data_IF_073549828317
#
_entry.id   IF_073549828317
#
_cell.length_a   1.000
_cell.length_b   1.000
_cell.length_c   1.000
_cell.angle_alpha   90.00
_cell.angle_beta   90.00
_cell.angle_gamma   90.00
#
_symmetry.space_group_name_H-M   'P 1'
#
loop_
_entity.id
_entity.type
_entity.pdbx_description
1 polymer ?
#
# COMPACT_ATOMS: atom_id res chain seq x y z
N UNK A 1 -0.02 13.06 -5.87
CA UNK A 1 -1.33 12.08 -5.44
C UNK A 1 -1.17 10.44 -5.91
N UNK A 2 -0.76 9.80 -4.87
CA UNK A 2 0.15 8.39 -5.18
C UNK A 2 -0.42 7.31 -6.12
N UNK A 3 0.18 6.79 -6.90
CA UNK A 3 0.08 5.92 -8.01
C UNK A 3 -1.11 4.96 -7.03
N UNK A 4 -0.46 4.28 -6.20
CA UNK A 4 -1.19 3.21 -5.57
C UNK A 4 -2.61 3.62 -5.22
N UNK A 5 -2.69 4.59 -4.94
CA UNK A 5 -4.13 5.04 -4.19
C UNK A 5 -4.95 5.15 -5.87
N UNK A 6 -4.50 5.84 -6.46
CA UNK A 6 -5.43 5.60 -7.73
C UNK A 6 -5.87 4.48 -8.25
N UNK A 7 -5.03 3.24 -8.11
CA UNK A 7 -5.27 1.95 -8.49
C UNK A 7 -6.13 1.60 -7.39
N UNK A 8 -6.15 1.33 -6.32
CA UNK A 8 -6.98 1.12 -5.24
C UNK A 8 -8.84 1.75 -5.55
N UNK A 9 -8.55 2.85 -5.56
CA UNK A 9 -9.64 3.49 -6.64
C UNK A 9 -10.54 3.03 -7.71
N UNK A 10 -9.42 3.12 -8.51
CA UNK A 10 -10.06 2.19 -9.64
C UNK A 10 -10.74 1.16 -9.52
N UNK A 11 -9.78 -0.10 -8.68
CA UNK A 11 -9.92 -1.23 -8.95
C UNK A 11 -11.11 -1.58 -8.08
N UNK A 12 -10.93 -1.08 -6.57
CA UNK A 12 -11.90 -1.82 -5.37
C UNK A 12 -12.59 -0.58 -5.18
N UNK A 13 -13.00 0.28 -6.31
CA UNK A 13 -14.04 1.22 -6.13
C UNK A 13 -13.81 2.65 -4.60
N UNK A 14 -12.61 2.41 -4.07
CA UNK A 14 -12.49 2.85 -3.03
C UNK A 14 -12.70 4.33 -3.29
N UNK A 15 -13.12 5.31 -2.13
CA UNK A 15 -13.00 6.60 -1.93
C UNK A 15 -11.75 7.11 -2.08
N UNK A 16 -11.11 8.14 -2.54
CA UNK A 16 -9.55 8.64 -1.72
C UNK A 16 -9.55 8.86 -0.65
N UNK A 17 -10.54 8.67 0.47
CA UNK A 17 -10.08 9.12 1.85
C UNK A 17 -9.87 7.52 2.00
N UNK A 18 -10.16 6.49 1.74
CA UNK A 18 -10.55 5.20 1.86
C UNK A 18 -8.80 4.67 1.52
N UNK A 19 -8.95 4.77 0.10
CA UNK A 19 -7.87 4.80 -0.13
C UNK A 19 -6.43 5.18 0.12
N UNK A 20 -6.34 6.45 0.70
CA UNK A 20 -5.51 7.11 1.48
C UNK A 20 -5.18 6.10 3.27
N UNK A 21 -6.35 6.32 4.21
CA UNK A 21 -6.33 5.27 4.56
C UNK A 21 -5.48 4.23 5.02
N UNK A 22 -6.37 2.84 3.73
CA UNK A 22 -5.81 1.70 3.44
C UNK A 22 -4.25 1.82 3.22
N UNK A 23 -3.86 3.00 2.88
CA UNK A 23 -2.22 3.19 2.31
C UNK A 23 -1.26 3.53 3.80
N UNK A 24 -2.14 4.34 4.35
CA UNK A 24 -1.80 4.72 5.94
C UNK A 24 -1.25 3.48 6.81
N UNK A 25 -2.60 2.93 6.57
CA UNK A 25 -2.33 1.30 7.97
C UNK A 25 -1.21 0.63 7.02
N UNK A 26 -0.79 0.30 5.79
CA UNK A 26 -0.08 -0.46 5.19
C UNK A 26 1.14 0.09 5.58
N UNK A 27 1.57 1.28 5.42
CA UNK A 27 3.02 2.17 5.96
C UNK A 27 2.94 1.77 7.48
N UNK A 28 1.82 1.70 8.12
CA UNK A 28 2.28 1.23 9.44
C UNK A 28 2.82 -0.49 9.61
N UNK A 29 2.40 -1.16 8.87
CA UNK A 29 2.29 -2.77 9.20
C UNK A 29 3.96 -2.57 8.88
N UNK A 30 4.33 -1.88 7.78
CA UNK A 30 5.79 -2.03 6.77
C UNK A 30 6.44 -1.22 7.78
N UNK A 31 6.71 -0.44 8.94
CA UNK A 31 6.66 0.75 9.60
C UNK A 31 6.99 -0.59 10.77
N UNK A 32 6.56 -1.80 11.71
CA UNK A 32 5.98 -2.65 12.46
C UNK A 32 7.21 -3.74 12.36
N UNK A 33 6.93 -3.93 10.57
CA UNK A 33 7.65 -5.51 10.43
C UNK A 33 9.15 -4.72 10.25
N UNK A 34 10.04 -3.21 10.34
CA UNK A 34 10.88 -2.95 9.78
C UNK A 34 11.37 -2.81 9.14
N UNK A 35 10.50 -2.81 7.65
CA UNK A 35 10.80 -2.89 6.26
C UNK A 35 11.12 -4.21 6.20
N UNK A 36 11.04 -5.25 6.52
CA UNK A 36 11.73 -6.48 6.33
C UNK A 36 10.98 -6.95 4.40
N UNK A 37 11.62 -7.23 3.85
CA UNK A 37 11.46 -7.51 2.52
C UNK A 37 10.87 -8.58 2.31
N UNK A 38 10.35 -9.50 3.07
CA UNK A 38 9.88 -10.67 2.44
C UNK A 38 8.65 -10.62 3.53
N UNK A 39 8.42 -10.02 4.75
CA UNK A 39 6.91 -9.57 4.94
C UNK A 39 6.17 -8.20 5.06
N UNK A 40 7.34 -7.47 3.82
CA UNK A 40 6.88 -6.32 3.55
C UNK A 40 6.01 -6.96 2.20
N UNK A 41 6.41 -7.59 1.17
CA UNK A 41 5.94 -8.29 0.23
C UNK A 41 4.50 -8.78 0.85
N UNK A 42 4.37 -9.32 1.91
CA UNK A 42 3.31 -10.35 1.89
C UNK A 42 2.03 -9.56 2.09
N UNK A 43 2.71 -8.20 3.10
CA UNK A 43 1.99 -7.18 3.32
C UNK A 43 1.35 -6.10 2.35
N UNK A 44 1.67 -6.34 1.16
CA UNK A 44 1.39 -5.15 0.55
C UNK A 44 0.27 -6.40 -1.12
N UNK A 45 1.11 -7.44 -0.97
CA UNK A 45 0.16 -8.39 -2.05
C UNK A 45 -1.43 -8.64 -1.17
N UNK A 46 -1.17 -8.95 0.23
CA UNK A 46 -2.21 -9.39 1.13
C UNK A 46 -3.55 -8.17 1.60
N UNK A 47 -2.64 -7.41 2.03
CA UNK A 47 -3.63 -5.83 1.75
C UNK A 47 -3.96 -4.51 1.13
N UNK A 48 -3.11 -4.43 -0.37
CA UNK A 48 -3.31 -3.74 -1.08
C UNK A 48 -3.45 -5.09 -2.13
N UNK A 49 -3.16 -6.25 -2.46
CA UNK A 49 -3.71 -7.01 -3.48
C UNK A 49 -2.52 -6.34 -4.91
N UNK A 50 -1.86 -5.80 -4.51
CA UNK A 50 -0.55 -5.08 -5.27
C UNK A 50 0.73 -6.03 -5.57
N UNK A 51 1.76 -5.98 -6.78
CA UNK A 51 2.32 -6.56 -6.20
C UNK A 51 3.93 -5.33 -5.89
N UNK A 52 4.93 -5.76 -5.06
CA UNK A 52 5.76 -5.47 -4.51
C UNK A 52 6.46 -4.13 -5.22
N UNK A 53 6.80 -4.31 -6.79
CA UNK A 53 7.15 -3.30 -7.21
C UNK A 53 6.61 -2.32 -6.93
N UNK A 54 4.85 -1.60 -6.64
CA UNK A 54 4.94 -0.37 -5.77
C UNK A 54 5.01 0.14 -4.37
N UNK A 55 5.97 -0.80 -4.36
CA UNK A 55 6.85 -0.29 -2.47
C UNK A 55 7.29 1.28 -2.47
N UNK A 56 7.84 1.59 -3.95
CA UNK A 56 8.57 2.63 -3.79
C UNK A 56 7.30 4.20 -4.13
N UNK A 57 6.30 3.76 -4.76
CA UNK A 57 5.41 4.49 -4.92
C UNK A 57 4.51 4.88 -3.37
N UNK A 58 4.29 3.09 -2.32
CA UNK A 58 3.91 3.59 -1.07
C UNK A 58 5.03 4.42 -0.24
N UNK A 59 6.16 4.03 -0.33
CA UNK A 59 7.28 4.89 0.41
C UNK A 59 7.35 6.15 0.24
N UNK A 60 7.54 6.75 -0.56
CA UNK A 60 7.82 7.95 -0.89
C UNK A 60 6.91 8.89 -1.69
N UNK A 61 5.84 8.84 -1.49
CA UNK A 61 4.43 9.60 -2.16
C UNK A 61 3.73 10.34 -0.35
#
# INVERSE_FOLDING_TARGET
>A
MNRVVKILMQRDDLSQAEAEELLREVRYMLEECNYDPEESEDIISSELGLEPDYIMDILFD
#
